data_IF_234158214057
#
_entry.id   IF_234158214057
#
_cell.length_a   1.000
_cell.length_b   1.000
_cell.length_c   1.000
_cell.angle_alpha   90.00
_cell.angle_beta   90.00
_cell.angle_gamma   90.00
#
_symmetry.space_group_name_H-M   'P 1'
#
loop_
_entity.id
_entity.type
_entity.pdbx_description
1 polymer ?
#
# COMPACT_ATOMS: atom_id res chain seq x y z
N UNK A 1 3.48 -7.48 5.07
CA UNK A 1 4.56 -6.58 4.60
C UNK A 1 4.82 -6.43 3.17
N UNK A 2 3.95 -4.94 2.84
CA UNK A 2 4.52 -3.95 2.66
C UNK A 2 3.52 -2.73 2.29
N UNK A 3 2.78 -2.62 3.39
CA UNK A 3 1.21 -2.42 3.06
C UNK A 3 1.26 -0.85 3.46
N UNK A 4 1.92 -0.52 4.39
CA UNK A 4 2.14 1.24 4.45
C UNK A 4 2.73 1.79 3.12
N UNK A 5 3.34 1.73 2.48
CA UNK A 5 3.93 1.90 1.56
C UNK A 5 2.62 2.32 0.54
N UNK A 6 1.63 1.80 0.04
CA UNK A 6 0.68 1.98 -0.28
C UNK A 6 -0.02 3.36 0.04
N UNK A 7 -0.10 4.14 1.08
CA UNK A 7 -0.19 5.37 1.71
C UNK A 7 0.25 6.36 0.80
N UNK A 8 1.40 6.10 -0.40
CA UNK A 8 1.87 7.26 -1.24
C UNK A 8 1.16 6.95 -2.10
N UNK A 9 0.29 6.12 -2.64
CA UNK A 9 -0.35 6.19 -3.83
C UNK A 9 -1.83 7.39 -3.84
N UNK A 10 -1.84 8.17 -5.40
CA UNK A 10 -2.56 9.47 -5.28
C UNK A 10 -4.36 8.64 -5.00
N UNK A 11 -4.72 9.63 -4.75
CA UNK A 11 -6.28 9.08 -4.55
C UNK A 11 -7.27 8.91 -5.33
N UNK A 12 -6.65 9.43 -6.63
CA UNK A 12 -7.07 9.53 -7.98
C UNK A 12 -7.28 8.22 -8.47
N UNK A 13 -5.20 7.39 -8.42
CA UNK A 13 -5.05 6.13 -8.88
C UNK A 13 -6.17 4.70 -8.14
N UNK A 14 -6.03 5.53 -7.03
CA UNK A 14 -6.61 4.14 -5.97
C UNK A 14 -7.85 4.30 -6.37
N UNK A 15 -9.06 5.40 -6.45
CA UNK A 15 -10.41 5.32 -7.52
C UNK A 15 -10.22 4.35 -8.60
N UNK A 16 -9.41 4.81 -8.87
CA UNK A 16 -8.90 3.88 -10.62
C UNK A 16 -8.69 2.52 -10.64
N UNK A 17 -7.87 2.09 -9.86
CA UNK A 17 -7.70 0.97 -9.45
C UNK A 17 -8.91 0.46 -8.72
N UNK A 18 -9.48 0.55 -8.01
CA UNK A 18 -10.65 0.20 -7.47
C UNK A 18 -11.70 0.16 -8.27
N UNK A 19 -12.15 0.93 -9.16
CA UNK A 19 -12.88 0.81 -10.14
C UNK A 19 -12.59 -0.33 -10.80
N UNK A 20 -11.47 -0.20 -11.61
CA UNK A 20 -10.87 -1.64 -12.46
C UNK A 20 -11.27 -2.72 -11.76
N UNK A 21 -10.41 -2.85 -10.74
CA UNK A 21 -10.94 -4.50 -9.89
C UNK A 21 -12.46 -4.72 -10.05
N UNK A 22 -13.40 -3.64 -9.74
CA UNK A 22 -14.97 -3.40 -9.87
C UNK A 22 -15.83 -4.28 -11.26
N UNK A 23 -14.86 -3.83 -12.51
CA UNK A 23 -15.34 -4.05 -13.21
C UNK A 23 -15.16 -5.64 -13.70
N UNK A 24 -14.04 -6.10 -12.92
CA UNK A 24 -13.73 -7.74 -13.31
C UNK A 24 -15.06 -8.53 -12.56
N UNK A 25 -14.73 -9.77 -13.28
CA UNK A 25 -15.94 -10.89 -12.73
C UNK A 25 -15.72 -11.33 -11.52
N UNK A 26 -16.66 -11.56 -10.88
CA UNK A 26 -16.28 -12.18 -9.24
C UNK A 26 -16.33 -13.43 -9.65
N UNK A 27 -14.82 -13.93 -8.74
CA UNK A 27 -15.16 -15.26 -8.65
C UNK A 27 -14.88 -15.52 -6.61
N UNK A 28 -15.02 -16.84 -6.97
CA UNK A 28 -15.38 -17.60 -5.10
C UNK A 28 -13.95 -18.36 -5.06
N UNK A 29 -13.59 -17.24 -3.70
CA UNK A 29 -12.25 -17.51 -3.37
C UNK A 29 -12.07 -17.70 -2.05
N UNK A 30 -12.56 -18.85 -1.12
CA UNK A 30 -12.24 -19.06 0.67
C UNK A 30 -11.05 -18.39 0.93
N UNK A 31 -11.36 -17.32 1.76
CA UNK A 31 -9.53 -17.45 2.50
C UNK A 31 -9.22 -17.81 3.67
N UNK A 32 -7.81 -18.86 3.42
CA UNK A 32 -7.07 -19.65 4.51
C UNK A 32 -7.47 -19.39 5.88
N UNK A 33 -7.74 -19.62 7.03
CA UNK A 33 -7.68 -19.34 8.34
C UNK A 33 -5.97 -18.46 8.79
N UNK A 34 -5.92 -17.68 9.61
CA UNK A 34 -4.96 -17.60 9.78
C UNK A 34 -3.95 -18.62 10.57
N UNK A 35 -2.83 -18.96 10.64
CA UNK A 35 -2.17 -19.98 10.97
C UNK A 35 -0.89 -19.37 11.53
N UNK A 36 -0.72 -18.43 12.10
CA UNK A 36 0.11 -17.78 13.28
C UNK A 36 -0.40 -17.87 14.02
N UNK A 37 0.76 -18.33 15.12
CA UNK A 37 0.53 -18.69 16.40
C UNK A 37 0.52 -17.46 17.45
N UNK A 38 -0.10 -17.32 18.42
CA UNK A 38 -0.06 -16.69 19.56
C UNK A 38 1.62 -15.96 19.79
N UNK A 39 1.68 -14.64 20.00
CA UNK A 39 0.83 -13.77 19.33
C UNK A 39 0.56 -13.25 18.61
N UNK A 40 1.46 -13.73 17.89
CA UNK A 40 1.13 -12.84 16.13
C UNK A 40 -0.43 -13.08 15.46
N UNK A 41 -1.28 -13.95 15.56
CA UNK A 41 -2.61 -14.44 15.35
C UNK A 41 -3.49 -12.72 15.92
N UNK A 42 -3.10 -12.05 16.44
CA UNK A 42 -3.94 -11.05 16.97
C UNK A 42 -4.25 -9.39 16.36
N UNK A 43 -4.76 -9.87 15.34
CA UNK A 43 -4.90 -8.28 14.91
C UNK A 43 -5.24 -7.13 15.30
N UNK A 44 -5.64 -7.11 16.44
CA UNK A 44 -4.70 -5.88 17.29
C UNK A 44 -3.27 -5.08 17.50
N UNK A 45 -2.31 -6.16 17.28
CA UNK A 45 -0.93 -5.78 17.19
C UNK A 45 -0.88 -4.84 15.55
N UNK A 46 -1.22 -5.21 14.73
CA UNK A 46 -1.59 -4.19 13.52
C UNK A 46 -1.38 -2.85 13.65
N UNK A 47 -2.81 -2.46 14.63
CA UNK A 47 -3.47 -1.71 15.17
C UNK A 47 -2.49 -0.80 15.77
N UNK A 48 -1.43 -1.34 16.64
CA UNK A 48 -0.02 -0.59 17.51
C UNK A 48 0.93 -0.57 16.40
N UNK A 49 1.38 -1.41 15.55
CA UNK A 49 2.20 -1.46 14.52
C UNK A 49 1.95 0.16 13.56
N UNK A 50 0.62 -0.03 13.34
CA UNK A 50 0.32 1.54 12.21
C UNK A 50 0.59 2.74 13.08
N UNK A 51 -0.08 2.71 14.54
CA UNK A 51 0.39 3.69 15.41
C UNK A 51 1.59 4.44 15.61
N UNK A 52 3.10 3.22 15.49
CA UNK A 52 4.13 3.76 15.76
C UNK A 52 4.92 3.96 14.32
N UNK A 53 4.48 3.53 13.30
CA UNK A 53 4.89 3.05 11.88
C UNK A 53 4.25 3.75 10.60
N UNK A 54 3.19 3.90 10.43
CA UNK A 54 2.41 4.29 8.82
C UNK A 54 2.51 5.94 9.17
N UNK A 55 3.49 6.74 8.14
CA UNK A 55 3.33 7.68 8.01
C UNK A 55 1.99 7.92 6.72
N UNK A 56 1.16 8.43 6.90
CA UNK A 56 0.09 9.16 6.08
C UNK A 56 0.25 9.74 5.27
N UNK A 57 -0.46 9.58 3.56
CA UNK A 57 -0.63 10.88 3.14
C UNK A 57 0.32 10.44 1.63
N UNK A 58 -0.01 10.78 0.71
CA UNK A 58 0.25 10.31 -0.86
C UNK A 58 1.68 10.88 -1.27
N UNK A 59 2.48 10.38 -2.58
CA UNK A 59 3.61 11.04 -2.41
C UNK A 59 3.64 12.45 -3.02
N UNK A 60 4.64 13.07 -2.87
CA UNK A 60 4.67 14.47 -2.89
C UNK A 60 5.85 14.64 -4.29
N UNK A 61 5.36 15.42 -5.52
CA UNK A 61 6.58 15.63 -6.42
C UNK A 61 7.50 16.40 -5.49
N UNK A 62 8.75 16.27 -6.08
CA UNK A 62 9.59 16.90 -5.56
C UNK A 62 10.40 18.15 -6.60
N UNK A 63 9.92 19.48 -6.71
CA UNK A 63 10.14 20.46 -7.20
C UNK A 63 10.91 20.62 -8.29
N UNK A 64 11.90 19.91 -7.72
CA UNK A 64 13.46 20.37 -8.00
C UNK A 64 13.30 19.35 -9.27
N UNK A 65 13.10 18.14 -9.13
CA UNK A 65 12.94 16.88 -10.26
C UNK A 65 11.99 17.16 -11.48
N UNK A 66 12.44 16.36 -12.73
CA UNK A 66 11.36 16.56 -13.66
C UNK A 66 10.37 15.48 -13.39
N UNK A 67 9.82 15.19 -14.75
CA UNK A 67 8.26 14.45 -14.29
C UNK A 67 8.47 13.20 -14.64
N UNK A 68 9.31 12.68 -15.06
CA UNK A 68 10.34 11.19 -14.93
C UNK A 68 10.45 10.75 -13.60
N UNK A 69 11.38 11.05 -13.45
CA UNK A 69 11.87 11.01 -12.13
C UNK A 69 10.91 11.13 -11.15
N UNK A 70 9.62 12.55 -10.59
CA UNK A 70 8.94 12.09 -9.82
C UNK A 70 8.18 10.81 -9.95
N UNK A 71 7.84 10.62 -11.61
CA UNK A 71 6.69 9.27 -11.69
C UNK A 71 7.20 8.41 -10.89
N UNK A 72 8.47 8.23 -11.54
CA UNK A 72 10.08 6.89 -10.63
C UNK A 72 9.73 6.91 -9.61
N UNK A 73 10.11 7.78 -8.67
CA UNK A 73 9.91 8.02 -7.58
C UNK A 73 8.30 7.56 -6.60
N UNK A 74 7.27 8.04 -7.21
CA UNK A 74 6.14 7.76 -6.98
C UNK A 74 5.72 6.06 -7.09
N UNK A 75 6.05 5.60 -7.84
CA UNK A 75 5.67 3.93 -8.07
C UNK A 75 6.78 3.13 -7.42
N UNK A 76 8.04 3.35 -7.16
CA UNK A 76 8.66 2.85 -6.37
C UNK A 76 8.71 2.66 -4.74
N UNK A 77 8.31 3.96 -4.28
CA UNK A 77 7.68 4.54 -3.20
C UNK A 77 6.59 3.96 -2.54
N UNK A 78 5.74 4.33 -3.62
CA UNK A 78 3.90 3.71 -3.48
C UNK A 78 3.96 2.00 -3.78
N UNK A 79 3.30 1.83 -4.99
CA UNK A 79 2.58 1.15 -5.70
C UNK A 79 3.87 0.24 -5.70
N UNK A 80 5.04 -0.05 -6.52
CA UNK A 80 6.03 -0.54 -6.53
C UNK A 80 7.08 -1.43 -4.75
N UNK A 81 6.52 -0.42 -3.75
CA UNK A 81 7.08 -0.76 -2.40
C UNK A 81 8.49 -0.94 -2.04
N UNK A 82 9.54 -0.41 -3.17
CA UNK A 82 10.69 -0.58 -3.15
C UNK A 82 11.61 0.05 -2.12
N UNK A 83 11.20 0.63 -1.78
CA UNK A 83 11.43 1.81 -0.36
C UNK A 83 11.35 0.83 1.17
N UNK A 84 10.76 -0.25 0.68
CA UNK A 84 10.32 -1.02 1.95
C UNK A 84 11.27 -1.95 1.80
N UNK A 85 12.44 -2.44 1.13
CA UNK A 85 13.64 -3.22 1.40
C UNK A 85 14.72 -2.70 1.72
N UNK A 86 14.77 -1.50 0.18
CA UNK A 86 15.73 -0.65 -0.11
C UNK A 86 16.10 1.10 -0.18
#
# INVERSE_FOLDING_TARGET
FPYTAFTRTRDEDLKALYAYLMSQPAVHSETPANQLPFPFDQRQLMAGWNLLFLEPGAYRDEPTRNQQWNRGAYLAEGLGHCSACH
#
